data_IF_619382473729
#
_entry.id   IF_619382473729
#
_cell.length_a   1.000
_cell.length_b   1.000
_cell.length_c   1.000
_cell.angle_alpha   90.00
_cell.angle_beta   90.00
_cell.angle_gamma   90.00
#
_symmetry.space_group_name_H-M   'P 1'
#
loop_
_entity.id
_entity.type
_entity.pdbx_description
1 polymer ?
#
# COMPACT_ATOMS: atom_id res chain seq x y z
N UNK A 1 17.16 15.71 -0.75
CA UNK A 1 16.30 15.87 1.25
C UNK A 1 14.95 15.42 0.68
N UNK A 2 14.47 14.26 0.89
CA UNK A 2 13.07 14.19 0.77
C UNK A 2 11.80 14.75 2.15
N UNK A 3 11.31 15.46 1.75
CA UNK A 3 10.75 16.40 2.57
C UNK A 3 9.14 15.88 2.78
N UNK A 4 9.33 14.75 3.42
CA UNK A 4 8.50 13.87 3.99
C UNK A 4 8.11 14.66 5.26
N UNK A 5 6.85 14.87 5.73
CA UNK A 5 7.13 15.70 7.37
C UNK A 5 7.31 14.94 8.16
N UNK A 6 8.05 14.92 9.11
CA UNK A 6 8.36 13.64 10.15
C UNK A 6 6.95 14.13 11.46
N UNK A 7 6.41 13.61 11.63
CA UNK A 7 5.41 13.51 13.28
C UNK A 7 6.48 14.03 14.37
N UNK A 8 6.85 14.76 14.96
CA UNK A 8 7.59 14.75 16.21
C UNK A 8 7.11 14.36 17.40
N UNK A 9 5.60 14.31 17.82
CA UNK A 9 5.65 13.45 18.61
C UNK A 9 5.27 12.10 18.57
N UNK A 10 5.28 11.27 17.56
CA UNK A 10 5.97 10.06 17.42
C UNK A 10 7.25 9.65 17.48
N UNK A 11 8.05 10.31 16.77
CA UNK A 11 9.41 10.14 17.11
C UNK A 11 9.58 10.46 18.66
N UNK A 12 9.36 11.29 19.38
CA UNK A 12 9.63 11.41 20.58
C UNK A 12 8.82 9.94 21.97
N UNK A 13 7.71 9.82 21.46
CA UNK A 13 7.08 8.85 22.03
C UNK A 13 8.17 7.33 21.68
N UNK A 14 8.61 7.12 20.40
CA UNK A 14 8.64 5.21 19.75
C UNK A 14 9.78 5.48 19.21
N UNK A 15 10.45 6.41 19.10
CA UNK A 15 12.18 7.07 18.93
C UNK A 15 12.25 7.08 17.09
N UNK A 16 10.75 6.84 16.47
CA UNK A 16 10.65 6.89 15.06
C UNK A 16 9.09 7.03 14.60
N UNK A 17 8.91 7.77 13.19
CA UNK A 17 7.34 8.09 12.92
C UNK A 17 7.22 6.55 12.64
N UNK A 18 6.23 5.74 13.43
CA UNK A 18 6.01 4.55 13.73
C UNK A 18 4.39 4.84 12.46
N UNK A 19 3.78 5.50 12.36
CA UNK A 19 2.92 6.27 11.32
C UNK A 19 3.36 5.95 10.10
N UNK A 20 4.32 6.30 9.66
CA UNK A 20 5.04 6.31 7.92
C UNK A 20 5.77 4.91 7.83
N UNK A 21 6.61 4.38 8.70
CA UNK A 21 6.83 3.24 8.88
C UNK A 21 5.64 1.91 8.72
N UNK A 22 4.63 1.94 9.15
CA UNK A 22 3.34 1.26 9.09
C UNK A 22 2.55 1.71 7.73
N UNK A 23 2.63 3.16 7.44
CA UNK A 23 2.41 2.86 5.91
C UNK A 23 3.60 2.27 4.73
N UNK A 24 4.54 2.53 4.87
CA UNK A 24 6.14 2.06 4.08
C UNK A 24 5.53 0.80 4.00
N UNK A 25 5.71 -0.08 5.06
CA UNK A 25 5.11 -1.58 5.27
C UNK A 25 4.59 -2.32 4.58
N UNK A 26 3.23 -1.14 4.59
CA UNK A 26 1.99 -1.75 4.09
C UNK A 26 1.66 -1.49 2.81
N UNK A 27 2.50 -0.68 2.09
CA UNK A 27 2.24 -0.49 0.67
C UNK A 27 3.11 -1.60 0.00
N UNK A 28 4.68 -1.70 0.72
CA UNK A 28 5.40 -2.52 0.29
C UNK A 28 4.34 -4.22 -0.02
N UNK A 29 3.87 -4.62 1.29
CA UNK A 29 3.31 -6.03 1.10
C UNK A 29 2.03 -6.00 0.17
N UNK A 30 1.09 -5.18 0.00
CA UNK A 30 0.24 -4.84 -1.05
C UNK A 30 0.67 -4.93 -2.47
N UNK A 31 2.15 -3.84 -2.37
CA UNK A 31 2.56 -4.30 -3.80
C UNK A 31 3.21 -5.84 -4.15
N UNK A 32 3.56 -6.31 -3.24
CA UNK A 32 3.73 -7.45 -3.90
C UNK A 32 2.36 -8.45 -4.06
N UNK A 33 1.59 -8.40 -3.34
CA UNK A 33 0.36 -8.65 -3.54
C UNK A 33 -0.38 -8.85 -4.72
N UNK A 34 -0.40 -7.69 -5.38
CA UNK A 34 -0.83 -6.58 -6.51
C UNK A 34 0.05 -7.18 -7.78
N UNK A 35 1.75 -7.08 -7.46
CA UNK A 35 2.21 -8.11 -8.60
C UNK A 35 2.39 -8.84 -9.08
N UNK A 36 2.27 -10.22 -7.64
CA UNK A 36 2.05 -11.44 -8.00
C UNK A 36 0.45 -12.01 -8.24
N UNK A 37 -0.42 -11.28 -7.82
CA UNK A 37 -2.05 -11.89 -7.87
C UNK A 37 -2.75 -10.90 -8.99
N UNK A 38 -2.34 -9.93 -9.16
CA UNK A 38 -2.78 -8.71 -10.11
C UNK A 38 -4.41 -8.51 -9.30
N UNK A 39 -4.76 -8.65 -7.79
CA UNK A 39 -5.46 -8.19 -7.07
C UNK A 39 -4.97 -7.34 -5.68
N UNK A 40 -5.88 -6.54 -5.14
CA UNK A 40 -5.48 -6.17 -3.92
C UNK A 40 -6.81 -6.38 -3.10
N UNK A 41 -6.44 -7.19 -1.75
CA UNK A 41 -7.21 -7.41 -0.94
C UNK A 41 -7.41 -6.39 0.02
N UNK A 42 -8.67 -5.95 0.92
CA UNK A 42 -9.09 -4.99 1.65
C UNK A 42 -10.20 -5.33 2.60
N UNK A 43 -9.59 -5.27 4.01
CA UNK A 43 -8.23 -5.27 4.75
C UNK A 43 -7.33 -6.02 4.00
N UNK A 44 -6.01 -5.53 4.83
CA UNK A 44 -4.70 -6.62 4.30
C UNK A 44 -4.88 -7.91 4.99
N UNK A 45 -4.79 -9.00 4.31
CA UNK A 45 -4.15 -10.10 4.66
C UNK A 45 -4.10 -10.28 6.26
N UNK A 46 -4.16 -11.48 6.89
CA UNK A 46 -2.94 -11.82 7.49
C UNK A 46 -2.17 -13.12 7.05
N UNK A 47 -1.01 -12.60 7.46
CA UNK A 47 -0.30 -12.00 8.41
C UNK A 47 -0.14 -10.50 8.84
N UNK A 48 -0.23 -10.18 7.81
CA UNK A 48 0.73 -8.73 7.05
C UNK A 48 0.14 -7.46 7.59
N UNK A 49 -1.36 -7.46 8.32
CA UNK A 49 -1.84 -6.72 8.89
C UNK A 49 -1.58 -6.60 10.26
N UNK A 50 -1.38 -7.41 10.87
CA UNK A 50 -1.32 -7.81 12.36
C UNK A 50 0.56 -6.75 12.16
N UNK A 51 1.44 -7.10 11.59
CA UNK A 51 2.72 -6.97 11.54
C UNK A 51 2.13 -5.05 11.40
N UNK A 52 1.89 -5.05 10.38
CA UNK A 52 0.85 -3.60 10.10
C UNK A 52 1.21 -2.32 11.19
N UNK A 53 -0.20 -3.19 12.33
CA UNK A 53 -0.45 -2.73 13.35
C UNK A 53 0.61 -2.44 14.33
N UNK A 54 1.18 -3.69 14.40
CA UNK A 54 2.36 -3.81 15.50
C UNK A 54 3.13 -2.48 15.48
N UNK A 55 3.71 -2.46 14.27
CA UNK A 55 4.59 -0.93 13.70
C UNK A 55 3.91 0.16 13.80
N UNK A 56 2.26 0.32 14.07
CA UNK A 56 1.39 1.10 14.01
C UNK A 56 1.48 1.77 15.38
N UNK A 57 1.28 1.07 16.58
CA UNK A 57 1.24 1.06 17.57
C UNK A 57 2.74 1.17 18.05
N UNK A 58 3.88 0.56 17.77
CA UNK A 58 5.05 1.24 18.08
C UNK A 58 5.83 -0.29 19.35
N UNK A 59 4.75 -1.43 19.12
CA UNK A 59 5.38 -2.67 19.17
C UNK A 59 6.52 -3.02 18.93
N UNK A 60 6.89 -2.70 17.59
CA UNK A 60 8.47 -2.94 16.68
C UNK A 60 8.77 -1.85 17.26
N UNK A 61 10.13 -2.12 17.17
CA UNK A 61 11.35 -1.05 17.48
C UNK A 61 11.41 -0.53 15.80
N UNK A 62 12.29 0.74 15.84
CA UNK A 62 12.63 1.38 14.92
C UNK A 62 13.30 0.00 13.61
N UNK A 63 14.40 -0.82 14.36
CA UNK A 63 15.72 -1.27 13.38
C UNK A 63 14.72 -2.60 12.70
N UNK A 64 13.94 -3.22 13.31
CA UNK A 64 13.16 -4.55 13.16
C UNK A 64 12.30 -3.59 12.22
N UNK A 65 11.26 -2.82 12.26
CA UNK A 65 10.21 -2.07 11.40
C UNK A 65 11.00 -1.97 9.84
N UNK A 66 12.10 -1.38 9.99
CA UNK A 66 13.15 -1.22 8.49
C UNK A 66 13.11 -2.46 8.34
N UNK A 67 14.02 -3.53 9.02
CA UNK A 67 13.63 -4.53 8.01
C UNK A 67 12.74 -4.88 7.92
N UNK A 68 11.65 -5.22 8.25
CA UNK A 68 10.33 -5.42 7.21
C UNK A 68 10.06 -4.83 6.07
N UNK A 69 10.46 -3.59 6.02
CA UNK A 69 10.06 -2.50 5.13
C UNK A 69 11.25 -3.16 4.15
N UNK A 70 12.16 -3.09 3.92
CA UNK A 70 13.33 -3.59 3.69
C UNK A 70 12.76 -4.84 2.78
N UNK A 71 12.40 -5.65 3.24
CA UNK A 71 11.91 -7.14 2.90
C UNK A 71 11.09 -6.96 1.81
N UNK A 72 10.14 -6.41 2.45
CA UNK A 72 8.85 -6.03 1.47
C UNK A 72 9.08 -5.07 0.22
N UNK A 73 10.50 -4.28 0.58
CA UNK A 73 10.60 -3.63 -0.71
C UNK A 73 11.79 -4.42 -1.74
N UNK A 74 12.32 -5.48 -1.15
CA UNK A 74 13.36 -6.42 -2.10
C UNK A 74 12.38 -7.19 -2.57
N UNK A 75 11.69 -7.61 -2.15
CA UNK A 75 10.45 -8.63 -2.63
C UNK A 75 9.54 -8.50 -4.18
N UNK A 76 9.29 -6.76 -3.82
CA UNK A 76 8.68 -6.55 -4.89
C UNK A 76 9.53 -5.83 -6.02
N UNK A 77 10.77 -5.37 -5.31
CA UNK A 77 11.84 -5.32 -6.25
C UNK A 77 11.98 -6.86 -7.34
N UNK A 78 12.39 -7.48 -6.66
CA UNK A 78 12.59 -8.69 -7.78
C UNK A 78 11.31 -8.83 -8.84
N UNK A 79 10.12 -8.94 -7.86
CA UNK A 79 8.88 -9.26 -8.90
C UNK A 79 8.56 -8.27 -10.41
N UNK A 80 9.12 -7.32 -9.98
CA UNK A 80 9.06 -5.92 -10.98
C UNK A 80 10.76 -6.18 -11.86
N UNK A 81 12.00 -6.74 -11.29
CA UNK A 81 12.96 -6.92 -12.50
C UNK A 81 12.68 -8.43 -13.46
N UNK A 82 12.47 -9.16 -12.39
CA UNK A 82 11.94 -10.70 -12.97
C UNK A 82 10.91 -10.84 -14.02
N UNK A 83 10.34 -9.50 -14.11
CA UNK A 83 8.56 -9.65 -15.49
C UNK A 83 7.88 -10.50 -14.94
N UNK A 84 8.25 -11.39 -13.36
CA UNK A 84 6.79 -12.14 -13.42
C UNK A 84 6.22 -11.46 -12.36
N UNK A 85 5.50 -10.65 -13.35
CA UNK A 85 3.98 -9.98 -12.71
C UNK A 85 2.59 -10.59 -13.48
N UNK A 86 1.81 -10.83 -12.43
CA UNK A 86 0.17 -10.90 -12.71
C UNK A 86 -0.51 -9.64 -13.76
N UNK A 87 0.05 -8.49 -13.35
CA UNK A 87 -0.31 -7.35 -13.87
C UNK A 87 0.14 -7.18 -15.60
N UNK A 88 -0.37 -6.62 -16.23
CA UNK A 88 0.37 -6.15 -17.59
C UNK A 88 0.74 -5.44 -17.72
N UNK A 89 1.82 -5.09 -19.18
CA UNK A 89 2.70 -4.06 -18.89
C UNK A 89 1.83 -2.87 -19.10
N UNK A 90 0.94 -2.44 -19.55
CA UNK A 90 0.33 -0.98 -19.82
C UNK A 90 -1.43 -1.58 -18.99
N UNK A 91 -1.82 -0.25 -17.90
CA UNK A 91 -2.95 -0.42 -17.96
C UNK A 91 -4.16 -0.53 -19.19
N UNK A 92 -5.31 -1.10 -19.60
CA UNK A 92 -6.22 -0.90 -20.24
C UNK A 92 -7.07 0.52 -19.59
N UNK A 93 -6.54 1.51 -20.33
CA UNK A 93 -7.17 3.09 -19.96
C UNK A 93 -8.21 3.29 -20.29
N UNK A 94 -9.18 3.08 -21.67
CA UNK A 94 -10.41 2.91 -22.65
C UNK A 94 -11.46 2.03 -21.32
N UNK A 95 -10.68 1.07 -20.96
CA UNK A 95 -11.59 0.23 -19.95
C UNK A 95 -11.88 1.03 -18.52
N UNK A 96 -11.23 1.26 -18.01
CA UNK A 96 -10.98 2.33 -16.53
C UNK A 96 -11.68 3.26 -17.04
N UNK A 97 -11.75 4.00 -17.74
CA UNK A 97 -12.50 5.17 -18.43
C UNK A 97 -13.68 5.20 -18.37
N UNK A 98 -14.53 3.89 -19.00
CA UNK A 98 -15.63 3.63 -19.67
C UNK A 98 -15.95 3.00 -17.80
N UNK A 99 -15.25 2.29 -17.49
CA UNK A 99 -16.37 2.12 -15.87
C UNK A 99 -16.13 3.31 -15.24
N UNK A 100 -15.25 4.33 -15.35
CA UNK A 100 -15.48 5.38 -14.02
C UNK A 100 -16.66 6.01 -15.10
N UNK A 101 -16.91 6.76 -15.85
CA UNK A 101 -17.78 6.69 -16.78
C UNK A 101 -19.57 6.28 -16.31
N UNK A 102 -19.33 5.31 -16.19
CA UNK A 102 -20.64 4.33 -15.91
C UNK A 102 -20.95 4.22 -14.65
N UNK A 103 -20.21 4.62 -13.72
CA UNK A 103 -19.98 4.34 -12.34
C UNK A 103 -20.54 6.34 -11.92
N UNK A 104 -19.85 7.03 -11.99
CA UNK A 104 -20.15 8.30 -12.18
C UNK A 104 -21.71 8.00 -12.78
N UNK A 105 -22.30 8.02 -14.15
CA UNK A 105 -23.30 8.23 -14.49
C UNK A 105 -24.39 7.54 -13.63
N UNK A 106 -23.99 6.04 -12.98
CA UNK A 106 -25.08 5.47 -12.08
C UNK A 106 -25.14 6.08 -10.97
N UNK A 107 -24.36 7.14 -10.08
CA UNK A 107 -24.45 7.42 -8.87
C UNK A 107 -25.30 8.69 -9.08
N UNK A 108 -25.35 9.92 -10.43
CA UNK A 108 -26.13 10.61 -10.69
C UNK A 108 -27.19 10.31 -10.71
N UNK A 109 -28.21 9.01 -11.62
CA UNK A 109 -29.24 8.70 -12.03
C UNK A 109 -30.33 8.00 -10.61
N UNK A 110 -28.99 7.56 -9.54
CA UNK A 110 -29.68 7.29 -8.41
C UNK A 110 -29.51 8.91 -7.50
N UNK A 111 -29.25 9.27 -7.59
CA UNK A 111 -29.42 10.42 -7.17
C UNK A 111 -30.13 11.83 -7.54
N UNK A 112 -30.69 11.52 -9.17
CA UNK A 112 -31.76 11.68 -9.35
C UNK A 112 -31.26 13.87 -10.03
N UNK A 113 -29.94 13.78 -10.44
CA UNK A 113 -29.27 14.80 -11.04
C UNK A 113 -29.19 14.25 -12.41
N UNK A 114 -29.33 13.54 -12.60
CA UNK A 114 -29.41 13.22 -14.37
C UNK A 114 -30.99 12.36 -14.80
#
# INVERSE_FOLDING_TARGET
QSAVPNRPELVAAHGYDTKYASHALRLGRQGVELARTGRLSLPLPEPDRLQCLAVKRGDIGFREALALIDTARADLAGLIDSGDMALPEAPDVDRVGAWMISAQVRHWRERELL
#
